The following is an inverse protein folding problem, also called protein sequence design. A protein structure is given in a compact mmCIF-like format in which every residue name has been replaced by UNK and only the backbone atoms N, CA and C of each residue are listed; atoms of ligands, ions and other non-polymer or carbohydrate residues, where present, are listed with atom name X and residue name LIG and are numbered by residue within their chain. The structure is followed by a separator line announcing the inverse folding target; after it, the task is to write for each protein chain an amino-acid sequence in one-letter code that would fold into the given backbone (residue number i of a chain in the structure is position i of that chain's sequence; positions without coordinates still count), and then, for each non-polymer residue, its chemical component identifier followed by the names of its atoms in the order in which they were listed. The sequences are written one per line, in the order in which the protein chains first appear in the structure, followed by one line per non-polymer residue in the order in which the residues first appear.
data_IF_681639566831
#
_entry.id   IF_681639566831
#
_cell.length_a   1.000
_cell.length_b   1.000
_cell.length_c   1.000
_cell.angle_alpha   90.00
_cell.angle_beta   90.00
_cell.angle_gamma   90.00
#
_symmetry.space_group_name_H-M   'P 1'
#
loop_
_entity.id
_entity.type
_entity.pdbx_description
1 polymer ?
#
# COMPACT_ATOMS: atom_id res chain seq x y z
N UNK A 1 33.50 5.71 -2.86
CA UNK A 1 31.79 6.46 -3.33
C UNK A 1 32.34 7.80 -3.39
N UNK A 2 32.36 8.35 -4.36
CA UNK A 2 32.14 9.93 -4.70
C UNK A 2 31.79 10.84 -3.91
N UNK A 3 32.14 12.27 -3.66
CA UNK A 3 31.62 13.40 -3.37
C UNK A 3 30.13 13.99 -3.36
N UNK A 4 30.50 13.26 -4.67
CA UNK A 4 28.93 13.63 -5.20
C UNK A 4 27.66 12.75 -4.77
N UNK A 5 28.02 11.64 -4.94
CA UNK A 5 27.26 10.35 -4.10
C UNK A 5 26.98 10.74 -2.94
N UNK A 6 27.76 11.44 -2.29
CA UNK A 6 27.62 11.95 -0.94
C UNK A 6 26.62 12.75 -1.04
N UNK A 7 26.19 13.81 -1.34
CA UNK A 7 26.31 15.35 -1.64
C UNK A 7 24.40 14.35 -2.16
N UNK A 8 24.24 13.83 -3.27
CA UNK A 8 22.75 13.14 -3.88
C UNK A 8 22.43 12.79 -2.69
N UNK A 9 23.41 12.18 -1.76
CA UNK A 9 22.58 10.65 -1.22
C UNK A 9 22.05 11.68 0.34
N UNK A 10 22.59 12.82 0.90
CA UNK A 10 22.63 13.93 2.11
C UNK A 10 20.98 14.36 1.67
N UNK A 11 21.13 14.84 0.14
CA UNK A 11 20.24 15.74 -0.30
C UNK A 11 18.33 14.65 -0.47
N UNK A 12 18.61 13.30 -0.56
CA UNK A 12 17.97 12.35 -1.03
C UNK A 12 17.48 12.19 0.51
N UNK A 13 17.64 12.17 1.50
CA UNK A 13 17.90 11.71 3.19
C UNK A 13 16.78 12.98 3.59
N UNK A 14 17.22 14.39 3.41
CA UNK A 14 16.51 15.43 3.82
C UNK A 14 15.34 15.61 3.25
N UNK A 15 15.22 15.41 1.91
CA UNK A 15 14.33 15.28 0.90
C UNK A 15 13.12 14.15 1.32
N UNK A 16 13.55 12.89 2.20
CA UNK A 16 12.93 12.26 2.34
C UNK A 16 12.31 12.31 3.83
N UNK A 17 13.08 13.04 4.53
CA UNK A 17 12.56 13.67 6.06
C UNK A 17 11.30 14.68 6.05
N UNK A 18 11.54 15.69 5.09
CA UNK A 18 10.42 16.51 4.49
C UNK A 18 9.20 15.81 4.04
N UNK A 19 9.60 15.11 2.81
CA UNK A 19 8.00 14.09 2.67
C UNK A 19 7.79 13.41 3.56
N UNK A 20 8.54 12.27 4.50
CA UNK A 20 7.64 11.66 5.31
C UNK A 20 7.90 12.40 6.89
N UNK A 21 7.98 13.56 7.30
CA UNK A 21 7.37 14.13 7.94
C UNK A 21 5.42 14.32 7.68
N UNK A 22 5.30 14.65 6.54
CA UNK A 22 4.19 14.78 6.05
C UNK A 22 3.11 13.68 5.64
N UNK A 23 4.19 12.59 5.19
CA UNK A 23 3.31 11.04 4.25
C UNK A 23 3.19 9.83 5.13
N UNK A 24 4.07 10.04 6.45
CA UNK A 24 4.61 8.55 7.54
C UNK A 24 2.95 9.19 8.94
N UNK A 25 1.29 8.13 8.82
CA UNK A 25 0.85 8.65 9.74
C UNK A 25 1.67 8.47 11.28
N UNK A 26 1.01 8.83 12.18
CA UNK A 26 1.35 9.16 13.42
C UNK A 26 1.49 7.31 13.87
N UNK A 27 0.42 6.60 13.32
CA UNK A 27 0.18 5.34 13.13
C UNK A 27 1.40 4.56 12.92
N UNK A 28 2.35 4.99 11.90
CA UNK A 28 3.15 4.37 11.94
C UNK A 28 4.69 4.37 12.68
N UNK A 29 3.90 5.00 13.71
CA UNK A 29 5.22 5.19 14.90
C UNK A 29 4.67 4.31 15.92
N UNK A 30 3.76 4.19 15.79
CA UNK A 30 3.19 3.08 16.85
C UNK A 30 4.20 1.62 17.02
N UNK A 31 5.34 1.60 17.85
CA UNK A 31 5.49 0.43 18.17
C UNK A 31 4.88 -0.84 17.95
N UNK A 32 4.17 -1.23 17.98
CA UNK A 32 3.10 -2.79 17.40
C UNK A 32 2.60 -2.64 16.33
N UNK A 33 2.86 -1.28 15.53
CA UNK A 33 2.95 -1.63 14.03
C UNK A 33 4.52 -1.83 13.40
N UNK A 34 5.67 -0.72 14.28
CA UNK A 34 7.12 -0.93 13.51
C UNK A 34 7.85 -2.96 14.09
N UNK A 35 6.83 -3.11 15.00
CA UNK A 35 7.55 -4.70 15.29
C UNK A 35 6.62 -5.84 14.03
N UNK A 36 5.30 -5.51 14.25
CA UNK A 36 4.99 -6.04 13.11
C UNK A 36 5.40 -6.17 11.34
N UNK A 37 5.88 -5.38 10.85
CA UNK A 37 6.71 -4.68 10.06
C UNK A 37 8.02 -5.63 10.02
N UNK A 38 8.76 -5.45 11.04
CA UNK A 38 10.07 -6.25 11.50
C UNK A 38 9.94 -7.78 11.73
N UNK A 39 8.48 -7.91 11.48
CA UNK A 39 8.07 -9.37 12.11
C UNK A 39 8.12 -10.00 10.01
N UNK A 40 7.78 -9.36 9.81
CA UNK A 40 7.17 -9.67 7.90
C UNK A 40 8.56 -9.14 7.22
N UNK A 41 9.77 -8.31 7.20
CA UNK A 41 10.96 -7.95 7.00
C UNK A 41 11.29 -9.75 7.41
N UNK A 42 11.18 -10.16 8.17
CA UNK A 42 11.92 -11.41 8.56
C UNK A 42 11.74 -12.64 8.30
N UNK A 43 10.00 -12.95 8.64
CA UNK A 43 9.59 -14.12 8.11
C UNK A 43 8.91 -14.29 6.78
N UNK A 44 8.53 -13.25 5.77
CA UNK A 44 8.06 -13.30 4.95
C UNK A 44 8.85 -14.23 3.80
N UNK A 45 8.53 -14.56 2.46
CA UNK A 45 8.70 -14.95 1.41
C UNK A 45 9.29 -13.39 1.02
N UNK A 46 9.98 -12.99 -0.16
CA UNK A 46 9.78 -12.35 -1.23
C UNK A 46 8.47 -12.00 -1.71
N UNK A 47 7.57 -13.25 -2.42
CA UNK A 47 6.12 -13.07 -2.75
C UNK A 47 5.61 -12.83 -1.39
N UNK A 48 5.48 -12.29 -0.40
CA UNK A 48 4.54 -12.65 0.52
C UNK A 48 4.65 -10.77 0.48
N UNK A 49 6.63 -10.62 0.60
CA UNK A 49 6.48 -8.91 1.22
C UNK A 49 6.37 -8.18 -0.28
N UNK A 50 5.41 -8.46 -1.41
CA UNK A 50 4.89 -7.93 -2.58
C UNK A 50 3.55 -7.15 -2.11
N UNK A 51 3.09 -7.36 -1.27
CA UNK A 51 1.80 -7.27 -0.84
C UNK A 51 2.26 -6.04 0.04
N UNK A 52 3.09 -5.70 0.76
CA UNK A 52 2.88 -4.77 1.03
C UNK A 52 3.90 -3.64 0.47
N UNK A 53 4.89 -3.92 -0.61
CA UNK A 53 4.76 -3.31 -1.82
C UNK A 53 3.70 -2.14 -2.65
N UNK A 54 2.59 -3.35 -2.81
CA UNK A 54 1.43 -3.06 -3.49
C UNK A 54 0.57 -2.16 -2.63
N UNK A 55 0.80 -2.34 -1.15
CA UNK A 55 -0.22 -1.39 0.02
C UNK A 55 1.11 0.26 -0.54
N UNK A 56 2.06 0.05 -0.11
CA UNK A 56 3.17 1.10 -0.19
C UNK A 56 2.76 2.49 -1.51
N UNK A 57 2.27 1.57 -2.39
CA UNK A 57 2.21 2.10 -3.58
C UNK A 57 0.34 2.70 -3.64
N UNK A 58 -0.44 2.14 -2.99
CA UNK A 58 -1.69 2.63 -2.74
C UNK A 58 -1.57 4.29 -1.66
N UNK A 59 -0.23 4.26 -0.51
CA UNK A 59 0.00 5.14 0.41
C UNK A 59 0.67 6.68 -0.35
N UNK A 60 1.40 6.21 -1.61
CA UNK A 60 1.99 7.51 -1.97
C UNK A 60 1.40 7.80 -3.63
N UNK A 61 0.28 6.89 -4.02
CA UNK A 61 -0.52 7.19 -5.10
C UNK A 61 -2.00 8.06 -4.27
N UNK A 62 -1.79 8.81 -3.12
CA UNK A 62 -3.00 8.76 -1.93
C UNK A 62 -4.17 9.98 -2.89
N UNK A 63 -3.25 10.96 -3.73
CA UNK A 63 -4.21 11.65 -4.34
C UNK A 63 -5.07 11.33 -5.50
N UNK A 64 -4.82 10.30 -6.12
CA UNK A 64 -5.78 9.15 -6.92
C UNK A 64 -6.04 8.26 -5.86
N UNK A 65 -5.91 7.80 -4.61
CA UNK A 65 -6.44 6.49 -4.10
C UNK A 65 -6.90 6.79 -2.86
N UNK A 66 -8.07 6.61 -2.56
CA UNK A 66 -8.24 6.92 -1.01
C UNK A 66 -8.07 5.52 -0.62
N UNK A 67 -7.39 5.48 -0.36
CA UNK A 67 -6.77 3.98 1.13
C UNK A 67 -6.24 4.76 2.35
N UNK A 68 -6.81 4.51 3.27
CA UNK A 68 -6.63 4.93 4.60
C UNK A 68 -5.77 4.57 5.81
N UNK A 69 -5.87 3.09 4.99
CA UNK A 69 -5.01 2.03 6.00
C UNK A 69 -3.69 1.84 5.39
N UNK A 70 -3.55 2.14 3.61
CA UNK A 70 -2.32 1.30 2.82
C UNK A 70 -0.99 1.85 3.21
N UNK A 71 -0.57 2.85 4.04
CA UNK A 71 -0.08 3.74 4.83
C UNK A 71 0.74 2.96 5.74
N UNK A 72 -0.19 2.10 6.45
CA UNK A 72 0.35 1.52 8.44
C UNK A 72 0.43 0.13 7.56
N UNK A 73 -0.13 -0.67 6.31
CA UNK A 73 -0.24 -1.81 6.15
C UNK A 73 0.99 -1.98 5.25
N UNK A 74 1.82 -1.05 4.23
CA UNK A 74 2.90 -1.06 4.01
C UNK A 74 4.11 -0.94 4.70
N UNK A 75 3.72 -0.41 5.76
CA UNK A 75 5.39 -0.55 6.78
C UNK A 75 6.37 0.89 6.03
N UNK A 76 6.99 1.47 7.06
CA UNK A 76 8.20 2.00 6.34
C UNK A 76 8.79 1.51 5.55
N UNK A 77 9.83 0.60 5.59
CA UNK A 77 10.62 -0.10 4.93
C UNK A 77 9.95 -0.13 2.78
N UNK A 78 8.77 -0.54 3.00
CA UNK A 78 8.42 -0.40 1.49
C UNK A 78 7.89 0.82 0.85
N UNK A 79 7.44 2.14 1.55
CA UNK A 79 7.07 3.15 1.64
C UNK A 79 8.16 4.06 1.11
N UNK A 80 9.48 3.21 1.99
CA UNK A 80 10.79 4.22 1.25
C UNK A 80 11.34 3.47 0.25
N UNK A 81 11.33 2.58 -0.26
CA UNK A 81 11.36 2.02 -1.09
C UNK A 81 11.28 2.49 -2.34
N UNK A 82 9.83 3.00 -2.24
CA UNK A 82 8.76 3.29 -3.28
C UNK A 82 8.77 4.36 -4.03
N UNK A 83 8.88 5.37 -2.46
CA UNK A 83 9.36 6.67 -2.60
C UNK A 83 10.24 6.97 -3.27
N UNK A 84 11.56 6.24 -2.57
CA UNK A 84 13.14 6.35 -3.82
C UNK A 84 12.76 6.33 -5.11
N UNK A 85 12.63 5.12 -5.95
CA UNK A 85 11.93 5.05 -7.30
C UNK A 85 11.70 5.74 -7.63
N UNK A 86 10.50 6.51 -6.93
CA UNK A 86 9.47 7.97 -7.33
C UNK A 86 10.00 9.06 -8.13
N UNK A 87 11.17 9.20 -6.64
CA UNK A 87 12.01 10.41 -7.13
C UNK A 87 12.85 10.02 -8.12
N UNK A 88 13.51 9.38 -8.07
CA UNK A 88 14.65 8.87 -9.24
C UNK A 88 13.53 9.11 -10.74
N UNK A 89 12.49 8.32 -10.62
CA UNK A 89 12.04 8.54 -12.14
C UNK A 89 11.72 9.88 -12.42
N UNK A 90 11.46 10.88 -11.39
CA UNK A 90 10.67 11.94 -11.74
C UNK A 90 12.44 13.06 -11.78
N UNK A 91 13.12 12.69 -11.13
CA UNK A 91 14.88 12.99 -12.01
C UNK A 91 15.14 12.74 -12.66
N UNK A 92 14.76 11.72 -13.30
CA UNK A 92 15.10 11.17 -14.84
C UNK A 92 14.07 11.17 -16.26
N UNK A 93 13.22 12.34 -15.82
CA UNK A 93 11.80 12.33 -16.87
C UNK A 93 11.27 11.15 -17.39
N UNK A 94 11.31 10.24 -16.33
CA UNK A 94 10.63 9.19 -16.65
C UNK A 94 9.37 9.53 -17.61
N UNK A 95 8.88 8.46 -18.57
CA UNK A 95 8.06 8.49 -18.99
C UNK A 95 6.63 8.22 -18.05
N UNK A 96 6.81 7.25 -17.18
CA UNK A 96 6.11 6.74 -16.17
C UNK A 96 6.54 6.88 -14.70
N UNK A 97 5.73 7.42 -13.69
CA UNK A 97 6.35 7.44 -12.34
C UNK A 97 6.02 6.07 -11.65
N UNK A 98 6.76 5.50 -11.06
CA UNK A 98 6.39 4.08 -10.48
C UNK A 98 5.18 4.43 -9.70
N UNK A 99 4.60 2.88 -9.34
CA UNK A 99 3.31 2.72 -8.55
C UNK A 99 2.29 3.46 -9.70
N UNK A 100 2.41 3.83 -10.77
CA UNK A 100 1.04 4.51 -11.35
C UNK A 100 0.05 3.01 -11.75
N UNK A 101 0.75 2.07 -12.68
CA UNK A 101 0.19 0.91 -13.21
C UNK A 101 -0.84 0.78 -11.57
N UNK A 102 -0.30 0.35 -10.24
CA UNK A 102 -0.87 0.08 -9.64
C UNK A 102 -1.74 1.03 -8.92
N UNK A 103 -1.97 2.26 -9.12
CA UNK A 103 -3.06 3.23 -8.70
C UNK A 103 -4.23 2.77 -9.78
N UNK A 104 -3.84 2.65 -11.01
CA UNK A 104 -5.17 2.03 -12.07
C UNK A 104 -5.70 1.09 -11.51
N UNK A 105 -4.60 -0.13 -11.17
CA UNK A 105 -5.13 -1.06 -10.75
C UNK A 105 -5.96 -1.32 -9.83
N UNK A 106 -5.94 -0.23 -8.88
CA UNK A 106 -6.76 -0.28 -7.35
C UNK A 106 -7.82 0.03 -7.96
N UNK A 107 -8.14 1.53 -8.56
CA UNK A 107 -9.13 2.13 -9.19
C UNK A 107 -10.07 1.47 -10.30
N UNK A 108 -9.53 0.71 -11.03
CA UNK A 108 -10.63 0.11 -11.58
C UNK A 108 -10.81 -1.48 -11.10
N UNK A 109 -10.30 -2.10 -10.26
CA UNK A 109 -10.94 -2.85 -9.29
C UNK A 109 -12.35 -2.36 -8.31
N UNK A 110 -11.82 -1.52 -7.45
CA UNK A 110 -13.37 -0.47 -7.07
C UNK A 110 -14.29 -0.36 -7.93
N UNK A 111 -13.97 0.39 -9.18
CA UNK A 111 -15.02 0.83 -9.51
C UNK A 111 -15.95 -0.92 -10.25
N UNK A 112 -15.28 -1.87 -10.70
CA UNK A 112 -15.74 -2.88 -11.03
C UNK A 112 -16.45 -3.86 -9.81
N UNK A 113 -16.10 -3.93 -8.31
CA UNK A 113 -16.92 -3.48 -7.64
C UNK A 113 -18.21 -3.53 -7.18
N UNK A 114 -17.90 -2.01 -7.01
CA UNK A 114 -18.73 -1.33 -6.38
C UNK A 114 -19.71 -1.44 -8.03
N UNK A 115 -19.59 -1.39 -9.40
CA UNK A 115 -20.37 -1.79 -10.32
C UNK A 115 -21.36 -3.31 -10.25
N UNK A 116 -20.80 -3.84 -9.95
CA UNK A 116 -21.12 -5.59 -9.88
C UNK A 116 -22.17 -5.43 -7.93
N UNK A 117 -21.92 -4.89 -7.07
CA UNK A 117 -22.70 -4.83 -6.38
C UNK A 117 -23.80 -4.00 -6.73
N UNK A 118 -23.89 -2.61 -7.28
CA UNK A 118 -24.80 -1.96 -7.68
C UNK A 118 -25.98 -2.72 -8.39
N UNK A 119 -25.29 -4.06 -9.37
CA UNK A 119 -26.39 -4.95 -9.87
C UNK A 119 -26.95 -6.26 -9.23
N UNK A 120 -27.01 -6.38 -8.27
CA UNK A 120 -27.16 -7.68 -7.77
C UNK A 120 -28.72 -7.15 -6.50
N UNK A 121 -28.96 -6.02 -6.88
CA UNK A 121 -29.95 -5.45 -6.17
C UNK A 121 -29.73 -5.14 -4.51
N UNK A 122 -31.25 -5.38 -4.01
CA UNK A 122 -30.84 -5.41 -2.54
C UNK A 122 -30.95 -6.86 -1.92
N UNK A 123 -30.08 -7.72 -2.41
CA UNK A 123 -30.11 -8.73 -1.89
C UNK A 123 -28.41 -9.14 -1.10
N UNK A 124 -28.38 -9.68 -0.22
CA UNK A 124 -27.01 -9.56 0.60
C UNK A 124 -25.78 -10.22 -0.39
N UNK A 125 -25.17 -9.91 -0.99
CA UNK A 125 -24.04 -9.99 -2.01
C UNK A 125 -22.48 -10.87 -1.09
N UNK A 126 -22.11 -12.04 -1.44
CA UNK A 126 -20.74 -12.50 -1.19
C UNK A 126 -19.85 -11.63 -2.03
N UNK A 127 -18.19 -11.66 -1.54
CA UNK A 127 -17.64 -11.16 -2.14
C UNK A 127 -16.73 -12.03 -1.64
N UNK A 128 -15.75 -12.08 -2.44
CA UNK A 128 -14.45 -13.13 -2.57
C UNK A 128 -12.91 -12.15 -3.03
N UNK A 129 -12.16 -12.19 -2.05
CA UNK A 129 -11.17 -11.09 -2.24
C UNK A 129 -10.20 -11.85 -2.58
N UNK A 130 -8.96 -13.00 -3.58
CA UNK A 130 -8.47 -14.37 -3.16
C UNK A 130 -6.74 -13.14 -3.83
N UNK A 131 -5.79 -14.06 -2.91
CA UNK A 131 -4.82 -13.37 -2.67
C UNK A 131 -4.91 -11.88 -2.43
N UNK A 132 -5.70 -12.18 -0.89
CA UNK A 132 -5.85 -10.68 -0.43
C UNK A 132 -4.86 -9.99 0.38
N UNK A 133 -3.41 -10.10 0.49
CA UNK A 133 -2.57 -9.54 0.59
C UNK A 133 -3.02 -8.18 1.92
N UNK A 134 -2.24 -7.15 1.45
CA UNK A 134 -2.16 -5.83 2.03
C UNK A 134 -3.75 -5.17 1.29
N UNK A 135 -5.16 -6.28 1.05
CA UNK A 135 -5.74 -5.05 0.54
C UNK A 135 -6.89 -4.52 1.77
N UNK A 136 -7.41 -3.13 1.73
CA UNK A 136 -8.08 -2.78 2.74
C UNK A 136 -9.41 -2.63 1.87
N UNK A 137 -10.03 -3.21 0.95
CA UNK A 137 -11.28 -3.00 0.52
C UNK A 137 -12.39 -3.13 1.11
N UNK A 138 -12.10 -4.64 2.06
CA UNK A 138 -13.17 -4.79 2.63
C UNK A 138 -13.63 -3.95 4.12
N UNK A 139 -12.27 -3.17 4.43
CA UNK A 139 -12.73 -1.85 5.18
C UNK A 139 -12.76 -0.45 4.64
N UNK A 140 -12.73 -0.30 3.83
CA UNK A 140 -12.74 1.12 3.13
C UNK A 140 -13.87 1.24 1.91
N UNK A 141 -14.08 0.35 1.11
CA UNK A 141 -15.42 0.72 -0.01
C UNK A 141 -16.62 0.51 0.72
N UNK A 142 -17.47 1.49 1.16
CA UNK A 142 -18.62 1.77 0.82
C UNK A 142 -19.60 0.73 0.84
N UNK A 143 -19.73 0.39 -0.45
CA UNK A 143 -20.63 -0.62 -1.14
C UNK A 143 -20.56 -2.25 -0.72
N UNK A 144 -19.68 -2.32 0.13
CA UNK A 144 -18.98 -3.95 0.87
C UNK A 144 -19.46 -3.82 1.88
N UNK A 145 -19.98 -2.64 2.59
CA UNK A 145 -20.41 -3.01 4.18
C UNK A 145 -21.55 -3.80 4.76
N UNK A 146 -22.78 -4.08 3.71
CA UNK A 146 -23.72 -5.03 4.04
C UNK A 146 -23.85 -5.86 3.05
N UNK A 147 -22.11 -6.34 2.57
CA UNK A 147 -21.98 -7.63 1.78
C UNK A 147 -20.92 -8.50 3.26
N UNK A 148 -21.33 -9.95 2.71
CA UNK A 148 -20.66 -10.81 3.35
C UNK A 148 -19.22 -10.67 2.63
N UNK A 149 -17.98 -10.34 3.39
CA UNK A 149 -16.90 -10.58 2.41
C UNK A 149 -15.68 -11.30 2.87
N UNK A 150 -14.95 -12.02 2.09
CA UNK A 150 -14.56 -13.44 2.32
C UNK A 150 -13.01 -12.91 2.13
N UNK A 151 -11.68 -12.48 2.49
CA UNK A 151 -10.59 -12.70 2.17
C UNK A 151 -9.45 -14.08 2.50
N UNK A 152 -8.97 -14.64 1.32
CA UNK A 152 -8.59 -15.69 1.20
C UNK A 152 -6.85 -15.15 0.65
N UNK A 153 -5.95 -15.74 1.24
CA UNK A 153 -4.81 -15.58 1.13
C UNK A 153 -4.39 -16.95 2.43
N UNK A 154 -2.89 -16.36 2.25
CA UNK A 154 -1.85 -17.32 3.49
C UNK A 154 -2.06 -16.87 4.36
N UNK A 155 -2.31 -17.84 5.52
CA UNK A 155 -2.53 -17.78 7.02
C UNK A 155 -1.19 -16.54 7.69
N UNK A 156 -0.07 -16.45 7.61
CA UNK A 156 0.55 -15.38 7.37
C UNK A 156 0.17 -13.70 7.40
N UNK A 157 -0.44 -14.02 6.47
CA UNK A 157 -0.45 -12.72 5.71
C UNK A 157 -1.74 -12.01 6.16
N UNK A 158 -2.78 -13.21 5.96
CA UNK A 158 -3.69 -12.26 6.79
C UNK A 158 -4.37 -12.13 8.45
N UNK A 159 -3.41 -13.06 9.28
CA UNK A 159 -2.74 -12.81 10.92
C UNK A 159 -2.26 -11.26 10.55
N UNK A 160 -0.87 -10.82 10.05
CA UNK A 160 -0.25 -9.79 9.76
C UNK A 160 -1.64 -8.39 9.23
N UNK A 161 -2.23 -8.55 8.62
CA UNK A 161 -3.32 -7.31 8.47
C UNK A 161 -4.31 -7.57 9.52
N UNK A 162 -4.57 -8.39 10.25
CA UNK A 162 -5.68 -8.33 10.89
C UNK A 162 -5.01 -8.17 12.75
N UNK A 163 -4.05 -8.04 13.07
CA UNK A 163 -3.51 -7.79 14.49
C UNK A 163 -2.55 -6.55 14.59
#
# INVERSE_FOLDING_TARGET
MSEEEKQHQRQAESAWQEDCSFMLSQRLRLETVQSLHATIAHEWSALQRTACQTAAARALWNHAIHDPMADVLAGESSLRILHEKMTKDKMNNAREVSGVILAVRTLWFDARIEAAISSFGKQEAQVVLLGAGMDARAYRLSCLKDCDVFEVDFLSCCRSKQG
#
